data_IF_287929376474
#
_entry.id   IF_287929376474
#
_cell.length_a   1.000
_cell.length_b   1.000
_cell.length_c   1.000
_cell.angle_alpha   90.00
_cell.angle_beta   90.00
_cell.angle_gamma   90.00
#
_symmetry.space_group_name_H-M   'P 1'
#
loop_
_entity.id
_entity.type
_entity.pdbx_description
1 polymer ?
2 non-polymer ?
#
# COMPACT_ATOMS: atom_id res chain seq x y z
N UNK A 8 -7.09 11.73 -1.80
CA UNK A 8 -6.12 12.77 -2.13
C UNK A 8 -5.51 13.35 -0.86
N UNK A 9 -4.96 12.47 -0.01
CA UNK A 9 -4.31 12.89 1.22
C UNK A 9 -2.80 12.65 1.14
N UNK A 10 -2.18 13.13 0.08
CA UNK A 10 -0.76 12.92 -0.17
C UNK A 10 -0.05 14.27 -0.14
N UNK A 11 1.09 14.32 0.54
CA UNK A 11 1.89 15.55 0.65
C UNK A 11 3.30 15.26 0.15
N UNK A 12 3.90 16.28 -0.46
CA UNK A 12 5.28 16.20 -0.91
C UNK A 12 5.50 15.42 -2.19
N UNK A 13 4.48 14.82 -2.77
CA UNK A 13 4.62 14.03 -4.00
C UNK A 13 4.13 14.79 -5.23
N UNK A 14 3.89 16.10 -5.12
CA UNK A 14 3.45 16.85 -6.29
C UNK A 14 4.57 17.03 -7.30
N UNK A 15 5.76 17.42 -6.83
CA UNK A 15 6.92 17.52 -7.72
C UNK A 15 7.53 16.15 -8.01
N UNK A 16 7.36 15.19 -7.10
CA UNK A 16 7.94 13.87 -7.31
C UNK A 16 7.17 13.08 -8.36
N UNK A 17 5.84 13.26 -8.40
CA UNK A 17 5.04 12.56 -9.40
C UNK A 17 5.25 13.12 -10.79
N UNK A 18 5.39 14.46 -10.90
CA UNK A 18 5.62 15.07 -12.20
C UNK A 18 6.91 14.56 -12.84
N UNK A 19 7.95 14.37 -12.04
CA UNK A 19 9.20 13.82 -12.56
C UNK A 19 8.98 12.45 -13.21
N UNK A 20 8.17 11.61 -12.57
CA UNK A 20 7.86 10.32 -13.15
C UNK A 20 6.85 10.45 -14.29
N UNK A 21 6.04 11.52 -14.28
CA UNK A 21 5.11 11.75 -15.38
C UNK A 21 5.86 12.19 -16.64
N UNK A 22 6.88 13.03 -16.48
CA UNK A 22 7.70 13.41 -17.62
C UNK A 22 8.42 12.22 -18.23
N UNK A 23 8.66 11.16 -17.44
CA UNK A 23 9.19 9.91 -17.97
C UNK A 23 8.21 9.24 -18.93
N UNK A 24 6.93 9.60 -18.86
CA UNK A 24 5.91 8.96 -19.69
C UNK A 24 5.46 9.90 -20.81
N UNK A 29 11.17 4.47 -28.46
CA UNK A 29 10.15 4.92 -27.54
C UNK A 29 8.81 4.26 -27.76
N UNK A 30 8.74 2.96 -27.51
CA UNK A 30 7.50 2.19 -27.65
C UNK A 30 7.08 1.49 -26.38
N UNK A 31 8.02 1.00 -25.57
CA UNK A 31 7.70 0.34 -24.31
C UNK A 31 8.85 0.60 -23.34
N UNK A 32 8.58 1.33 -22.27
CA UNK A 32 9.57 1.64 -21.25
C UNK A 32 9.26 0.89 -19.96
N UNK A 33 10.25 0.82 -19.09
CA UNK A 33 10.15 0.09 -17.82
C UNK A 33 9.74 1.00 -16.68
N UNK A 34 10.45 2.12 -16.50
CA UNK A 34 10.19 3.10 -15.44
C UNK A 34 10.15 2.42 -14.08
N UNK A 35 11.29 2.04 -13.50
CA UNK A 35 11.27 1.44 -12.16
C UNK A 35 11.38 2.47 -11.06
N UNK A 36 10.55 2.30 -10.03
CA UNK A 36 10.55 3.17 -8.86
C UNK A 36 11.12 2.36 -7.69
N UNK A 37 12.34 2.70 -7.29
CA UNK A 37 13.07 1.97 -6.25
C UNK A 37 13.02 2.76 -4.96
N UNK A 38 12.86 2.06 -3.84
CA UNK A 38 12.83 2.69 -2.54
C UNK A 38 12.57 1.70 -1.42
N UNK A 39 13.05 2.00 -0.22
CA UNK A 39 12.83 1.10 0.90
C UNK A 39 11.34 1.00 1.22
N UNK A 40 10.90 -0.11 1.81
CA UNK A 40 9.48 -0.24 2.14
C UNK A 40 9.02 0.83 3.11
N UNK A 41 7.81 1.32 2.89
CA UNK A 41 7.26 2.39 3.71
C UNK A 41 7.64 3.79 3.28
N UNK A 42 8.29 3.95 2.12
CA UNK A 42 8.70 5.25 1.64
C UNK A 42 7.61 5.97 0.86
N UNK A 43 6.67 5.23 0.27
CA UNK A 43 5.57 5.84 -0.46
C UNK A 43 5.53 5.45 -1.92
N UNK A 44 6.04 4.26 -2.25
CA UNK A 44 6.05 3.84 -3.65
C UNK A 44 4.64 3.52 -4.14
N UNK A 45 3.85 2.81 -3.34
CA UNK A 45 2.46 2.56 -3.71
C UNK A 45 1.63 3.84 -3.69
N UNK A 46 1.90 4.72 -2.74
CA UNK A 46 1.17 5.98 -2.68
C UNK A 46 1.48 6.87 -3.88
N UNK A 47 2.76 6.94 -4.27
CA UNK A 47 3.12 7.72 -5.46
C UNK A 47 2.49 7.12 -6.71
N UNK A 48 2.50 5.79 -6.84
CA UNK A 48 1.89 5.16 -8.00
C UNK A 48 0.39 5.43 -8.06
N UNK A 49 -0.27 5.51 -6.90
CA UNK A 49 -1.69 5.85 -6.89
C UNK A 49 -1.91 7.28 -7.35
N UNK A 50 -1.06 8.20 -6.90
CA UNK A 50 -1.15 9.58 -7.36
C UNK A 50 -0.87 9.69 -8.85
N UNK A 51 0.04 8.87 -9.38
CA UNK A 51 0.34 8.89 -10.80
C UNK A 51 -0.76 8.22 -11.60
N UNK A 52 -1.32 7.12 -11.06
CA UNK A 52 -2.37 6.39 -11.78
C UNK A 52 -3.64 7.23 -11.91
N UNK A 53 -3.94 8.05 -10.92
CA UNK A 53 -5.13 8.90 -10.94
C UNK A 53 -4.83 10.34 -11.29
N UNK A 54 -3.60 10.64 -11.71
CA UNK A 54 -3.28 11.96 -12.20
C UNK A 54 -4.00 12.21 -13.51
N UNK A 55 -4.42 13.47 -13.78
CA UNK A 55 -5.10 13.78 -15.04
C UNK A 55 -4.39 13.25 -16.27
N UNK A 56 -4.62 11.97 -16.59
CA UNK A 56 -4.05 11.33 -17.77
C UNK A 56 -5.16 10.70 -18.62
N UNK A 57 -6.35 11.30 -18.62
CA UNK A 57 -7.44 10.79 -19.44
C UNK A 57 -7.13 10.98 -20.92
N UNK A 58 -6.40 12.03 -21.27
CA UNK A 58 -6.03 12.31 -22.66
C UNK A 58 -4.68 11.70 -23.04
N UNK A 59 -4.07 10.91 -22.16
CA UNK A 59 -2.75 10.36 -22.39
C UNK A 59 -2.75 8.84 -22.53
N UNK A 60 -3.34 8.12 -21.58
CA UNK A 60 -3.37 6.67 -21.63
C UNK A 60 -4.71 6.12 -21.15
N UNK A 63 -8.18 1.34 -20.88
CA UNK A 63 -6.81 1.63 -20.49
C UNK A 63 -6.72 1.98 -19.01
N UNK A 64 -5.49 2.11 -18.52
CA UNK A 64 -5.20 2.41 -17.12
C UNK A 64 -5.83 1.39 -16.17
N UNK A 65 -5.05 0.36 -15.81
CA UNK A 65 -5.50 -0.67 -14.89
C UNK A 65 -4.37 -1.00 -13.92
N UNK A 66 -4.75 -1.47 -12.74
CA UNK A 66 -3.80 -1.79 -11.67
C UNK A 66 -3.68 -3.31 -11.55
N UNK A 67 -2.45 -3.80 -11.46
CA UNK A 67 -2.17 -5.22 -11.29
C UNK A 67 -1.20 -5.38 -10.12
N UNK A 68 -1.71 -5.83 -8.98
CA UNK A 68 -0.88 -6.01 -7.78
C UNK A 68 -0.31 -7.41 -7.76
N UNK A 69 1.03 -7.50 -7.82
CA UNK A 69 1.72 -8.77 -7.65
C UNK A 69 2.59 -8.68 -6.40
N UNK A 70 3.25 -9.77 -6.05
CA UNK A 70 4.10 -9.78 -4.85
C UNK A 70 5.14 -10.89 -5.01
N UNK A 71 5.59 -11.44 -3.87
CA UNK A 71 6.53 -12.55 -3.90
C UNK A 71 5.89 -13.86 -4.35
N UNK A 72 4.57 -13.92 -4.41
CA UNK A 72 3.86 -15.13 -4.83
C UNK A 72 4.13 -15.44 -6.29
N UNK A 76 0.81 -15.22 -12.78
CA UNK A 76 0.47 -15.96 -13.98
C UNK A 76 -1.04 -16.14 -14.10
N UNK A 77 -1.73 -16.03 -12.97
CA UNK A 77 -3.18 -16.19 -12.92
C UNK A 77 -3.91 -14.86 -12.76
N UNK A 78 -3.19 -13.74 -12.81
CA UNK A 78 -3.80 -12.43 -12.67
C UNK A 78 -4.19 -11.80 -14.01
N UNK A 79 -3.98 -12.52 -15.11
CA UNK A 79 -4.31 -11.97 -16.43
C UNK A 79 -5.81 -11.74 -16.56
N UNK A 80 -6.62 -12.65 -16.02
CA UNK A 80 -8.07 -12.58 -16.14
C UNK A 80 -8.61 -11.93 -14.88
N UNK A 81 -9.03 -10.66 -14.98
CA UNK A 81 -9.62 -9.94 -13.87
C UNK A 81 -10.51 -8.80 -14.35
N UNK A 82 -10.41 -8.46 -15.63
CA UNK A 82 -11.22 -7.41 -16.23
C UNK A 82 -12.39 -8.00 -17.02
N UNK A 83 -12.11 -9.01 -17.85
CA UNK A 83 -13.14 -9.64 -18.65
C UNK A 83 -13.92 -10.64 -17.81
N UNK A 97 -2.67 -24.24 -19.01
CA UNK A 97 -3.50 -23.25 -19.71
C UNK A 97 -2.72 -21.98 -19.97
N UNK A 98 -1.38 -22.09 -19.96
CA UNK A 98 -0.54 -20.92 -20.19
C UNK A 98 -0.67 -20.40 -21.61
N UNK A 99 -1.03 -21.27 -22.56
CA UNK A 99 -1.27 -20.82 -23.93
C UNK A 99 -2.48 -19.91 -23.99
N UNK A 100 -3.55 -20.25 -23.26
CA UNK A 100 -4.73 -19.40 -23.23
C UNK A 100 -4.46 -18.10 -22.48
N UNK A 101 -3.54 -18.13 -21.52
CA UNK A 101 -3.16 -16.94 -20.76
C UNK A 101 -2.20 -16.03 -21.51
N UNK A 102 -1.75 -16.42 -22.70
CA UNK A 102 -0.84 -15.61 -23.49
C UNK A 102 -1.42 -15.15 -24.81
N UNK A 103 -2.69 -15.46 -25.10
CA UNK A 103 -3.33 -15.07 -26.35
C UNK A 103 -4.43 -14.04 -26.15
N UNK A 104 -5.28 -14.23 -25.14
CA UNK A 104 -6.42 -13.35 -24.92
C UNK A 104 -6.06 -12.10 -24.09
N UNK A 105 -4.80 -11.97 -23.67
CA UNK A 105 -4.39 -10.76 -22.98
C UNK A 105 -4.29 -9.59 -23.95
N UNK A 106 -3.95 -9.86 -25.21
CA UNK A 106 -3.81 -8.83 -26.23
C UNK A 106 -5.11 -8.08 -26.47
N UNK A 115 -1.33 2.22 -23.81
CA UNK A 115 -1.89 1.85 -22.51
C UNK A 115 -0.85 2.01 -21.40
N UNK A 116 -1.34 2.11 -20.17
CA UNK A 116 -0.49 2.21 -18.98
C UNK A 116 -1.07 1.33 -17.89
N UNK A 117 -0.30 0.35 -17.44
CA UNK A 117 -0.72 -0.55 -16.38
C UNK A 117 0.37 -0.59 -15.32
N UNK A 118 -0.04 -0.44 -14.05
CA UNK A 118 0.88 -0.35 -12.93
C UNK A 118 1.15 -1.74 -12.37
N UNK A 119 2.42 -2.01 -12.07
CA UNK A 119 2.82 -3.21 -11.34
C UNK A 119 3.20 -2.77 -9.92
N UNK A 120 2.50 -3.31 -8.93
CA UNK A 120 2.58 -2.74 -7.58
C UNK A 120 3.89 -3.13 -6.89
N UNK A 121 4.13 -4.43 -6.73
CA UNK A 121 5.25 -4.91 -5.92
C UNK A 121 5.88 -6.11 -6.61
N UNK A 122 7.07 -5.92 -7.18
CA UNK A 122 7.84 -6.99 -7.81
C UNK A 122 9.08 -7.25 -6.97
N UNK A 123 9.38 -8.53 -6.72
CA UNK A 123 10.45 -8.90 -5.81
C UNK A 123 11.72 -9.35 -6.50
N UNK A 124 11.63 -10.03 -7.64
CA UNK A 124 12.80 -10.56 -8.32
C UNK A 124 12.73 -10.27 -9.81
N UNK A 125 13.87 -10.40 -10.47
CA UNK A 125 13.92 -10.21 -11.92
C UNK A 125 13.22 -11.34 -12.65
N UNK A 126 13.26 -12.56 -12.11
CA UNK A 126 12.64 -13.69 -12.78
C UNK A 126 11.12 -13.56 -12.81
N UNK A 127 10.54 -12.82 -11.86
CA UNK A 127 9.10 -12.63 -11.86
C UNK A 127 8.64 -11.77 -13.03
N UNK A 128 9.41 -10.73 -13.35
CA UNK A 128 9.06 -9.86 -14.47
C UNK A 128 9.50 -10.45 -15.80
N UNK A 129 10.58 -11.24 -15.81
CA UNK A 129 11.10 -11.81 -17.06
C UNK A 129 10.21 -12.89 -17.65
N UNK A 130 9.07 -13.19 -17.04
CA UNK A 130 8.16 -14.19 -17.59
C UNK A 130 6.76 -13.63 -17.75
N UNK A 131 6.42 -12.61 -16.95
CA UNK A 131 5.13 -11.94 -17.07
C UNK A 131 5.16 -10.84 -18.11
N UNK A 132 6.33 -10.48 -18.63
CA UNK A 132 6.45 -9.41 -19.62
C UNK A 132 5.90 -9.79 -20.98
N UNK A 133 5.62 -11.07 -21.23
CA UNK A 133 5.15 -11.52 -22.53
C UNK A 133 3.62 -11.51 -22.54
N UNK A 134 3.04 -10.52 -21.87
CA UNK A 134 1.58 -10.39 -21.79
C UNK A 134 1.05 -9.57 -22.98
N UNK A 135 1.39 -8.29 -23.02
CA UNK A 135 0.95 -7.39 -24.09
C UNK A 135 2.13 -6.53 -24.50
N UNK A 136 2.90 -6.95 -25.52
CA UNK A 136 4.04 -6.18 -26.02
C UNK A 136 3.67 -5.33 -27.23
N UNK A 141 2.66 4.22 -28.29
CA UNK A 141 2.87 4.98 -27.07
C UNK A 141 2.29 4.31 -25.84
N UNK A 142 2.82 3.13 -25.51
CA UNK A 142 2.36 2.35 -24.37
C UNK A 142 3.51 2.15 -23.39
N UNK A 143 3.18 2.16 -22.09
CA UNK A 143 4.19 2.02 -21.07
C UNK A 143 3.62 1.23 -19.90
N UNK A 144 4.50 0.85 -18.97
CA UNK A 144 4.14 0.11 -17.77
C UNK A 144 4.91 0.70 -16.60
N UNK A 145 4.19 1.02 -15.52
CA UNK A 145 4.80 1.58 -14.33
C UNK A 145 5.19 0.46 -13.37
N UNK A 146 6.38 0.59 -12.77
CA UNK A 146 6.92 -0.42 -11.88
C UNK A 146 7.38 0.22 -10.59
N UNK A 147 7.00 -0.38 -9.46
CA UNK A 147 7.47 0.02 -8.13
C UNK A 147 8.00 -1.21 -7.42
N UNK A 148 9.15 -1.07 -6.77
CA UNK A 148 9.77 -2.20 -6.09
C UNK A 148 10.75 -1.68 -5.05
N UNK A 149 11.07 -2.55 -4.10
CA UNK A 149 12.03 -2.23 -3.04
C UNK A 149 13.44 -2.67 -3.38
N UNK A 150 13.63 -3.46 -4.42
CA UNK A 150 14.93 -4.03 -4.74
C UNK A 150 15.64 -3.17 -5.78
N UNK A 151 16.88 -2.80 -5.48
CA UNK A 151 17.71 -2.10 -6.45
C UNK A 151 18.29 -3.04 -7.50
N UNK A 152 18.31 -4.35 -7.23
CA UNK A 152 18.78 -5.30 -8.23
C UNK A 152 17.86 -5.35 -9.43
N UNK A 153 16.59 -4.99 -9.25
CA UNK A 153 15.64 -4.88 -10.36
C UNK A 153 15.89 -3.56 -11.08
N UNK A 154 17.02 -3.49 -11.78
CA UNK A 154 17.42 -2.29 -12.52
C UNK A 154 17.23 -2.57 -14.01
N UNK A 155 16.07 -2.16 -14.52
CA UNK A 155 15.75 -2.37 -15.94
C UNK A 155 15.52 -1.04 -16.64
N UNK A 159 16.06 3.88 -19.08
CA UNK A 159 15.98 2.73 -18.19
C UNK A 159 16.79 2.96 -16.91
N UNK A 160 16.69 4.18 -16.36
CA UNK A 160 17.38 4.51 -15.12
C UNK A 160 16.40 4.49 -13.97
N UNK A 161 16.71 3.82 -12.87
CA UNK A 161 15.75 3.72 -11.75
C UNK A 161 15.56 5.06 -11.06
N UNK A 162 14.30 5.46 -10.88
CA UNK A 162 13.96 6.68 -10.17
C UNK A 162 13.81 6.36 -8.70
N UNK A 163 14.83 6.68 -7.91
CA UNK A 163 14.78 6.43 -6.48
C UNK A 163 13.87 7.45 -5.81
N UNK A 164 12.88 6.95 -5.07
CA UNK A 164 11.93 7.83 -4.41
C UNK A 164 12.62 8.65 -3.32
N UNK A 165 12.21 9.91 -3.20
CA UNK A 165 12.82 10.81 -2.24
C UNK A 165 12.25 10.58 -0.84
N UNK A 166 12.91 11.17 0.15
CA UNK A 166 12.43 11.19 1.52
C UNK A 166 11.75 12.51 1.82
N UNK A 167 10.75 12.47 2.70
CA UNK A 167 10.07 13.69 3.12
C UNK A 167 11.02 14.57 3.92
N UNK A 168 11.05 15.86 3.60
CA UNK A 168 11.89 16.79 4.33
C UNK A 168 11.32 17.03 5.73
N UNK A 169 12.07 17.78 6.52
CA UNK A 169 11.65 18.06 7.90
C UNK A 169 10.37 18.90 7.93
N UNK A 170 10.17 19.77 6.93
CA UNK A 170 8.97 20.59 6.89
C UNK A 170 7.78 19.81 6.34
N UNK A 171 8.00 18.99 5.31
CA UNK A 171 6.91 18.20 4.75
C UNK A 171 6.51 17.06 5.68
N UNK A 172 7.44 16.59 6.52
CA UNK A 172 7.07 15.59 7.52
C UNK A 172 6.19 16.20 8.61
N UNK A 173 6.39 17.48 8.92
CA UNK A 173 5.53 18.15 9.91
C UNK A 173 4.10 18.24 9.41
N UNK A 174 3.92 18.46 8.11
CA UNK A 174 2.57 18.57 7.55
C UNK A 174 1.86 17.22 7.62
N UNK A 175 2.57 16.14 7.28
CA UNK A 175 1.95 14.82 7.30
C UNK A 175 1.55 14.40 8.71
N UNK A 176 2.41 14.65 9.70
CA UNK A 176 2.08 14.29 11.06
C UNK A 176 0.95 15.15 11.62
N UNK A 177 0.88 16.42 11.21
CA UNK A 177 -0.17 17.30 11.71
C UNK A 177 -1.54 16.91 11.16
N UNK A 178 -1.59 16.46 9.91
CA UNK A 178 -2.86 16.11 9.29
C UNK A 178 -3.29 14.68 9.57
N UNK A 179 -2.35 13.79 9.86
CA UNK A 179 -2.68 12.40 10.18
C UNK A 179 -3.07 12.20 11.63
N UNK A 180 -2.75 13.15 12.51
CA UNK A 180 -3.10 13.07 13.92
C UNK A 180 -4.29 13.95 14.30
N UNK A 181 -4.38 15.15 13.74
CA UNK A 181 -5.47 16.05 14.04
C UNK A 181 -6.67 15.78 13.14
N UNK A 182 -6.61 16.26 11.90
CA UNK A 182 -7.67 16.13 10.90
C UNK A 182 -9.07 16.35 11.46
N UNK A 201 9.83 10.07 11.60
CA UNK A 201 10.40 11.34 12.05
C UNK A 201 11.57 11.76 11.18
N UNK A 202 12.28 10.77 10.64
CA UNK A 202 13.46 10.99 9.81
C UNK A 202 13.15 10.86 8.33
N UNK A 203 11.98 11.31 7.89
CA UNK A 203 11.62 11.32 6.50
C UNK A 203 10.85 10.10 6.02
N UNK A 204 10.69 9.08 6.85
CA UNK A 204 9.98 7.87 6.46
C UNK A 204 8.48 8.07 6.69
N UNK A 205 7.67 8.08 5.63
CA UNK A 205 6.23 8.31 5.83
C UNK A 205 5.54 7.23 6.64
N UNK A 206 5.97 5.97 6.51
CA UNK A 206 5.38 4.92 7.32
C UNK A 206 5.66 5.15 8.80
N UNK A 207 6.86 5.62 9.13
CA UNK A 207 7.16 5.92 10.53
C UNK A 207 6.27 7.04 11.05
N UNK A 208 6.04 8.07 10.23
CA UNK A 208 5.15 9.16 10.61
C UNK A 208 3.71 8.65 10.74
N UNK A 209 3.33 7.71 9.87
CA UNK A 209 1.96 7.21 9.88
C UNK A 209 1.70 6.34 11.11
N UNK A 210 2.68 5.51 11.50
CA UNK A 210 2.50 4.61 12.62
C UNK A 210 2.31 5.38 13.92
N UNK A 211 3.01 6.51 14.06
CA UNK A 211 2.91 7.35 15.25
C UNK A 211 1.47 7.82 15.42
N UNK A 212 0.73 7.21 16.33
CA UNK A 212 -0.66 7.53 16.60
C UNK A 212 -0.75 8.23 17.95
N UNK A 213 -1.28 9.45 17.95
CA UNK A 213 -1.40 10.22 19.17
C UNK A 213 -2.50 9.71 20.08
N UNK A 214 -2.15 8.84 21.03
CA UNK A 214 -3.14 8.33 21.98
C UNK A 214 -3.38 9.30 23.13
N UNK A 215 -2.37 10.07 23.52
CA UNK A 215 -2.49 11.06 24.58
C UNK A 215 -2.39 12.46 23.97
N UNK A 216 -3.40 13.30 24.25
CA UNK A 216 -3.42 14.65 23.73
C UNK A 216 -3.20 15.63 24.89
N UNK A 217 -2.03 15.55 25.52
CA UNK A 217 -1.69 16.43 26.62
C UNK A 217 -0.96 17.68 26.16
N UNK A 218 -0.58 18.50 27.13
CA UNK A 218 0.15 19.73 26.84
C UNK A 218 1.59 19.46 26.41
N UNK A 219 2.09 18.24 26.58
CA UNK A 219 3.45 17.88 26.21
C UNK A 219 3.47 16.45 25.69
N UNK A 220 3.96 16.27 24.46
CA UNK A 220 4.10 14.95 23.86
C UNK A 220 5.56 14.55 23.69
N UNK A 221 6.47 15.22 24.41
CA UNK A 221 7.90 14.96 24.27
C UNK A 221 8.32 13.64 24.92
N UNK A 222 7.39 12.88 25.50
CA UNK A 222 7.74 11.61 26.12
C UNK A 222 8.14 10.57 25.08
N UNK A 223 7.77 10.77 23.81
CA UNK A 223 8.07 9.81 22.75
C UNK A 223 9.20 10.25 21.86
N UNK A 224 9.82 11.40 22.12
CA UNK A 224 10.96 11.85 21.34
C UNK A 224 12.23 11.11 21.76
N UNK A 245 12.06 0.17 12.77
CA UNK A 245 10.69 0.65 12.78
C UNK A 245 9.81 -0.26 13.64
N UNK A 246 10.42 -1.29 14.23
CA UNK A 246 9.66 -2.22 15.06
C UNK A 246 9.17 -1.56 16.34
N UNK A 247 10.03 -0.78 17.00
CA UNK A 247 9.64 -0.15 18.26
C UNK A 247 8.61 0.95 18.06
N UNK A 248 8.53 1.55 16.86
CA UNK A 248 7.46 2.50 16.60
C UNK A 248 6.12 1.81 16.47
N UNK A 249 6.10 0.61 15.89
CA UNK A 249 4.88 -0.18 15.85
C UNK A 249 4.49 -0.60 17.27
N UNK A 250 5.47 -1.01 18.08
CA UNK A 250 5.20 -1.34 19.47
C UNK A 250 4.70 -0.12 20.23
N UNK A 251 5.16 1.08 19.87
CA UNK A 251 4.71 2.29 20.55
C UNK A 251 3.22 2.53 20.32
N UNK A 252 2.74 2.23 19.12
CA UNK A 252 1.32 2.27 18.83
C UNK A 252 0.61 0.98 19.23
N UNK A 253 1.35 -0.11 19.43
CA UNK A 253 0.76 -1.36 19.88
C UNK A 253 0.49 -1.35 21.39
N UNK A 254 1.33 -0.66 22.15
CA UNK A 254 1.13 -0.60 23.61
C UNK A 254 -0.09 0.22 23.99
N UNK A 255 -0.54 1.14 23.13
CA UNK A 255 -1.71 1.95 23.44
C UNK A 255 -2.99 1.35 22.90
N UNK A 256 -2.95 0.15 22.32
CA UNK A 256 -4.15 -0.50 21.83
C UNK A 256 -4.85 -1.24 22.96
N UNK A 257 -6.18 -1.13 23.06
CA UNK A 257 -6.92 -1.93 24.04
C UNK A 257 -6.74 -3.42 23.79
N UNK A 258 -6.96 -4.20 24.85
CA UNK A 258 -6.71 -5.64 24.78
C UNK A 258 -7.60 -6.32 23.75
N UNK A 259 -8.80 -5.78 23.50
CA UNK A 259 -9.70 -6.40 22.53
C UNK A 259 -9.24 -6.18 21.10
N UNK A 260 -8.44 -5.16 20.83
CA UNK A 260 -7.98 -4.87 19.48
C UNK A 260 -6.65 -5.54 19.14
N UNK A 261 -5.91 -6.01 20.14
CA UNK A 261 -4.61 -6.60 19.88
C UNK A 261 -4.73 -7.95 19.18
N UNK A 262 -5.73 -8.75 19.57
CA UNK A 262 -5.90 -10.06 18.94
C UNK A 262 -6.35 -9.95 17.50
N UNK A 263 -7.15 -8.92 17.17
CA UNK A 263 -7.61 -8.72 15.80
C UNK A 263 -6.50 -8.16 14.91
N UNK A 264 -5.60 -7.34 15.47
CA UNK A 264 -4.50 -6.80 14.70
C UNK A 264 -3.44 -7.86 14.41
N UNK A 265 -3.14 -8.71 15.39
CA UNK A 265 -2.15 -9.76 15.19
C UNK A 265 -2.66 -10.89 14.32
N UNK A 266 -3.98 -10.97 14.10
CA UNK A 266 -4.56 -12.02 13.26
C UNK A 266 -4.16 -11.85 11.80
N UNK A 267 -3.62 -10.70 11.40
CA UNK A 267 -3.15 -10.55 10.02
C UNK A 267 -1.91 -11.38 9.75
N UNK A 268 -1.25 -11.91 10.79
CA UNK A 268 -0.13 -12.81 10.60
C UNK A 268 -0.52 -14.20 10.15
N UNK A 269 -1.79 -14.58 10.35
CA UNK A 269 -2.28 -15.88 9.92
C UNK A 269 -2.55 -15.94 8.42
N UNK A 270 -2.38 -14.83 7.71
CA UNK A 270 -2.53 -14.73 6.27
C UNK A 270 -1.19 -14.49 5.60
N UNK A 271 -1.08 -14.76 4.30
CA UNK A 271 0.20 -14.54 3.61
C UNK A 271 0.61 -13.07 3.64
N UNK A 272 1.91 -12.85 3.42
CA UNK A 272 2.46 -11.50 3.45
C UNK A 272 1.88 -10.67 2.31
N UNK A 273 1.30 -9.53 2.64
CA UNK A 273 0.68 -8.68 1.63
C UNK A 273 -0.60 -9.23 1.05
N UNK A 274 -1.34 -10.03 1.81
CA UNK A 274 -2.57 -10.64 1.32
C UNK A 274 -3.71 -9.62 1.37
N UNK A 275 -4.54 -9.64 0.32
CA UNK A 275 -5.71 -8.77 0.25
C UNK A 275 -6.88 -9.53 0.86
N UNK A 276 -7.27 -9.14 2.07
CA UNK A 276 -8.29 -9.84 2.85
C UNK A 276 -9.61 -9.11 2.66
N UNK A 277 -10.66 -9.77 2.20
CA UNK A 277 -11.98 -9.13 2.16
C UNK A 277 -12.45 -8.79 3.57
N UNK A 278 -13.01 -7.59 3.72
CA UNK A 278 -13.41 -7.13 5.05
C UNK A 278 -14.51 -8.01 5.63
N UNK A 279 -15.52 -8.35 4.83
CA UNK A 279 -16.64 -9.14 5.35
C UNK A 279 -16.19 -10.54 5.78
N UNK A 280 -15.26 -11.14 5.04
CA UNK A 280 -14.76 -12.45 5.43
C UNK A 280 -13.92 -12.37 6.70
N UNK A 281 -13.12 -11.31 6.84
CA UNK A 281 -12.30 -11.15 8.03
C UNK A 281 -13.14 -10.96 9.28
N UNK A 282 -14.33 -10.37 9.14
CA UNK A 282 -15.21 -10.15 10.29
C UNK A 282 -15.75 -11.48 10.80
N UNK A 283 -16.20 -12.35 9.88
CA UNK A 283 -16.70 -13.66 10.28
C UNK A 283 -15.60 -14.55 10.83
N UNK A 284 -14.34 -14.31 10.46
CA UNK A 284 -13.24 -15.08 11.03
C UNK A 284 -12.91 -14.61 12.45
N UNK A 285 -13.03 -13.30 12.71
CA UNK A 285 -12.81 -12.79 14.06
C UNK A 285 -13.88 -13.28 15.03
N UNK A 286 -15.11 -13.47 14.54
CA UNK A 286 -16.18 -13.94 15.42
C UNK A 286 -15.97 -15.40 15.78
N UNK A 287 -15.58 -16.22 14.81
CA UNK A 287 -15.37 -17.64 15.08
C UNK A 287 -14.16 -17.87 15.98
N UNK A 288 -13.12 -17.04 15.86
CA UNK A 288 -11.94 -17.18 16.69
C UNK A 288 -12.20 -16.82 18.14
N UNK A 289 -13.33 -16.18 18.45
CA UNK A 289 -13.61 -15.76 19.81
C UNK A 289 -13.13 -14.38 20.17
N UNK A 290 -12.92 -13.51 19.19
CA UNK A 290 -12.44 -12.15 19.43
C UNK A 290 -13.55 -11.19 19.86
N UNK A 291 -14.75 -11.69 20.14
CA UNK A 291 -15.85 -10.85 20.56
C UNK A 291 -15.60 -10.28 21.95
N UNK A 298 -25.20 -7.84 16.26
CA UNK A 298 -24.42 -7.07 17.23
C UNK A 298 -22.91 -7.37 17.19
N UNK A 299 -22.50 -8.65 17.20
CA UNK A 299 -21.06 -8.92 17.15
C UNK A 299 -20.44 -8.53 15.82
N UNK A 300 -21.13 -8.76 14.70
CA UNK A 300 -20.63 -8.32 13.40
C UNK A 300 -20.68 -6.81 13.26
N UNK A 301 -21.48 -6.11 14.06
CA UNK A 301 -21.56 -4.65 13.98
C UNK A 301 -20.36 -4.01 14.66
N UNK A 302 -20.03 -4.48 15.87
CA UNK A 302 -18.89 -3.92 16.60
C UNK A 302 -17.56 -4.42 16.06
N UNK A 303 -17.54 -5.56 15.37
CA UNK A 303 -16.31 -6.02 14.74
C UNK A 303 -15.85 -5.07 13.65
N UNK A 304 -16.80 -4.43 12.93
CA UNK A 304 -16.44 -3.40 11.98
C UNK A 304 -15.84 -2.18 12.68
N UNK A 305 -16.35 -1.85 13.86
CA UNK A 305 -15.79 -0.72 14.61
C UNK A 305 -14.38 -1.02 15.09
N UNK A 306 -14.08 -2.28 15.38
CA UNK A 306 -12.69 -2.67 15.67
C UNK A 306 -11.81 -2.48 14.44
N UNK A 307 -12.34 -2.78 13.25
CA UNK A 307 -11.58 -2.59 12.03
C UNK A 307 -11.45 -1.11 11.69
N UNK A 308 -12.49 -0.33 11.94
CA UNK A 308 -12.44 1.11 11.66
C UNK A 308 -11.40 1.81 12.52
N UNK A 309 -11.26 1.38 13.78
CA UNK A 309 -10.31 2.04 14.68
C UNK A 309 -8.87 1.67 14.32
N UNK A 310 -8.64 0.41 13.91
CA UNK A 310 -7.31 0.02 13.46
C UNK A 310 -6.88 0.80 12.23
N UNK A 311 -7.83 1.12 11.35
CA UNK A 311 -7.52 2.00 10.22
C UNK A 311 -7.31 3.43 10.71
N UNK A 312 -8.10 3.85 11.69
CA UNK A 312 -7.91 5.19 12.25
C UNK A 312 -6.58 5.29 12.99
N UNK A 313 -6.16 4.21 13.65
CA UNK A 313 -4.83 4.16 14.25
C UNK A 313 -3.73 3.99 13.21
N UNK A 314 -4.08 3.92 11.92
CA UNK A 314 -3.12 3.83 10.82
C UNK A 314 -2.29 2.56 10.90
N UNK A 315 -2.94 1.45 11.26
CA UNK A 315 -2.28 0.15 11.31
C UNK A 315 -2.81 -0.84 10.28
N UNK A 316 -4.00 -0.60 9.74
CA UNK A 316 -4.56 -1.44 8.68
C UNK A 316 -4.88 -0.53 7.49
N UNK A 317 -4.42 -0.93 6.31
CA UNK A 317 -4.63 -0.15 5.10
C UNK A 317 -5.87 -0.65 4.37
N UNK A 318 -6.78 0.27 4.04
CA UNK A 318 -7.98 -0.05 3.28
C UNK A 318 -7.64 0.03 1.80
N UNK A 319 -7.81 -1.10 1.10
CA UNK A 319 -7.48 -1.17 -0.32
C UNK A 319 -8.66 -0.81 -1.22
N UNK A 320 -9.86 -1.28 -0.89
CA UNK A 320 -11.04 -1.02 -1.70
C UNK A 320 -12.21 -0.64 -0.81
N UNK A 321 -13.01 0.31 -1.27
CA UNK A 321 -14.26 0.68 -0.63
C UNK A 321 -15.41 0.53 -1.61
N UNK A 322 -16.63 0.65 -1.09
CA UNK A 322 -17.84 0.50 -1.89
C UNK A 322 -18.94 1.33 -1.25
N UNK A 323 -20.17 1.12 -1.71
CA UNK A 323 -21.33 1.83 -1.18
C UNK A 323 -22.28 0.92 -0.40
N UNK A 324 -22.13 -0.40 -0.52
CA UNK A 324 -22.98 -1.35 0.18
C UNK A 324 -22.49 -1.63 1.60
N UNK A 325 -21.18 -1.60 1.82
CA UNK A 325 -20.63 -1.85 3.14
C UNK A 325 -19.36 -1.09 3.42
N UNK A 326 -19.10 -0.04 2.64
CA UNK A 326 -17.90 0.79 2.77
C UNK A 326 -16.63 -0.03 2.66
N UNK A 327 -15.99 -0.31 3.80
CA UNK A 327 -14.74 -1.07 3.83
C UNK A 327 -14.96 -2.45 3.22
N UNK A 328 -14.34 -2.69 2.07
CA UNK A 328 -14.52 -3.93 1.31
C UNK A 328 -13.28 -4.81 1.34
N UNK A 329 -12.12 -4.27 0.98
CA UNK A 329 -10.87 -5.01 0.97
C UNK A 329 -9.83 -4.23 1.73
N UNK A 330 -9.15 -4.90 2.66
CA UNK A 330 -8.13 -4.28 3.49
C UNK A 330 -6.90 -5.17 3.51
N UNK A 331 -5.78 -4.59 3.95
CA UNK A 331 -4.54 -5.34 4.12
C UNK A 331 -3.66 -4.58 5.10
N UNK A 332 -2.62 -5.26 5.57
CA UNK A 332 -1.65 -4.67 6.49
C UNK A 332 -0.33 -4.50 5.76
N UNK A 333 0.42 -3.48 6.14
CA UNK A 333 1.69 -3.20 5.49
C UNK A 333 2.70 -4.30 5.79
N UNK A 334 3.63 -4.50 4.85
CA UNK A 334 4.60 -5.58 4.99
C UNK A 334 5.50 -5.37 6.19
N UNK A 335 5.79 -4.12 6.56
CA UNK A 335 6.58 -3.86 7.75
C UNK A 335 5.76 -4.12 9.01
N UNK A 336 4.47 -3.79 8.99
CA UNK A 336 3.61 -4.14 10.11
C UNK A 336 3.33 -5.64 10.17
N UNK A 337 3.40 -6.32 9.03
CA UNK A 337 3.20 -7.77 9.00
C UNK A 337 4.34 -8.50 9.70
N UNK A 338 5.58 -7.99 9.57
CA UNK A 338 6.70 -8.60 10.28
C UNK A 338 6.52 -8.50 11.79
N UNK A 339 5.81 -7.49 12.28
CA UNK A 339 5.56 -7.39 13.71
C UNK A 339 4.48 -8.38 14.14
N UNK A 340 3.50 -8.65 13.27
CA UNK A 340 2.42 -9.57 13.58
C UNK A 340 2.87 -11.02 13.48
X LIG B 1 5.75 1.66 -0.17
X LIG B 1 5.79 0.42 0.70
X LIG B 1 7.11 2.24 -0.48
X LIG B 1 4.85 1.55 -1.37
X LIG B 1 3.45 2.68 1.08
X LIG B 1 3.14 1.26 1.46
X LIG B 1 2.69 3.36 -0.03
X LIG B 1 5.03 2.77 0.75
X LIG B 1 3.32 3.58 2.41
X LIG B 1 2.65 3.08 3.55
X LIG B 1 1.85 4.19 4.21
X LIG B 1 2.59 5.42 4.17
X LIG B 1 0.55 4.44 3.46
X LIG B 1 -0.56 4.07 4.29
X LIG B 1 0.49 5.93 3.19
X LIG B 1 -0.68 6.49 3.78
X LIG B 1 1.72 6.51 3.85
X LIG B 1 2.41 7.44 2.91
X LIG B 1 3.45 7.13 2.11
X LIG B 1 3.83 8.21 1.38
X LIG B 1 3.01 9.23 1.71
X LIG B 1 2.85 10.65 1.31
X LIG B 1 3.67 11.21 0.39
X LIG B 1 1.86 11.36 1.90
X LIG B 1 1.05 10.81 2.82
X LIG B 1 1.13 9.54 3.23
X LIG B 1 2.08 8.71 2.72
#
# INVERSE_FOLDING_TARGET
GPPVVEEDDVVGFDDEAQTVIDRLLEGSGDLEVIPVVGMPGLGKTTLATKIFKHPKIEYEFFTRLWLYVSQSYKTRELYLNIISKFTGNTKHCRDMSEKDLALKVQEILEEGGKYLIVLDDVWSTDAWDRIKIAFPKNDKGNRVLLTTRDHRVARYCNRSPHDLKFLTDEESWILLEKRAFHKAKCLPELETNGKSIARKCKGLPLAIVVIAGALIGKSKTIKEWEQVDQSVGEHFINRDQPNSCDKLVRMSYDVLPYDWKACFLYFGTFPRGYLIPARKLIRLWIAEGFIQYRGDLSPECKAEEYLNELVNRNLVMVMQRTVDGQIKTCRVHDMLYEFCWQEATTE
ADP PB O1B O2B O3B PA O1A O2A O3A O5' C5' C4' O4' C3' O3' C2' O2' C1' N9 C8 N7 C5 C6 N6 N1 C2 N3 C4
#
